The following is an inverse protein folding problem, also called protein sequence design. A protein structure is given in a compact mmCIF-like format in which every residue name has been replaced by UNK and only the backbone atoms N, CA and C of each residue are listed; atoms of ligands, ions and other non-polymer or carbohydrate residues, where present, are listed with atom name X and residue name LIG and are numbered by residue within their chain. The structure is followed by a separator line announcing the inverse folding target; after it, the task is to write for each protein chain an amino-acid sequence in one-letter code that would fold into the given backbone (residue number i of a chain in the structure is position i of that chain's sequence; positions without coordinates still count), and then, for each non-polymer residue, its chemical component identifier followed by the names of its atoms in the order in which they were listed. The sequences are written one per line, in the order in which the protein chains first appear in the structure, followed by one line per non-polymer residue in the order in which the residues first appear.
data_IF_645916703614
#
_entry.id   IF_645916703614
#
_cell.length_a   1.000
_cell.length_b   1.000
_cell.length_c   1.000
_cell.angle_alpha   90.00
_cell.angle_beta   90.00
_cell.angle_gamma   90.00
#
_symmetry.space_group_name_H-M   'P 1'
#
loop_
_entity.id
_entity.type
_entity.pdbx_description
1 polymer ?
#
# COMPACT_ATOMS: atom_id res chain seq x y z
N UNK A 1 29.95 0.53 41.06
CA UNK A 1 29.60 0.42 39.71
C UNK A 1 30.90 -1.11 39.31
N UNK A 2 30.16 -2.25 39.35
CA UNK A 2 30.85 -3.81 38.78
C UNK A 2 30.08 -4.13 37.73
N UNK A 3 28.78 -3.19 37.14
CA UNK A 3 28.11 -4.15 35.68
C UNK A 3 28.81 -3.77 34.45
N UNK A 4 29.14 -4.45 33.17
CA UNK A 4 29.43 -4.59 32.52
C UNK A 4 28.29 -3.60 31.38
N UNK A 5 28.79 -2.36 31.35
CA UNK A 5 27.89 -1.55 30.37
C UNK A 5 28.04 -1.80 28.84
N UNK A 6 26.96 -1.59 27.77
CA UNK A 6 27.13 -1.36 26.84
C UNK A 6 26.93 -0.03 26.23
N UNK A 7 27.56 0.37 25.22
CA UNK A 7 27.51 1.51 24.43
C UNK A 7 27.25 1.63 23.51
N UNK A 8 26.42 2.62 23.01
CA UNK A 8 25.73 2.67 21.51
C UNK A 8 26.08 4.45 21.21
N UNK A 9 26.81 4.40 20.37
CA UNK A 9 27.22 5.97 19.55
C UNK A 9 26.84 6.22 18.17
N UNK A 10 26.21 7.17 18.50
CA UNK A 10 25.20 7.74 16.63
C UNK A 10 26.63 8.74 16.29
N UNK A 11 26.98 8.67 15.43
CA UNK A 11 27.97 9.16 14.84
C UNK A 11 27.12 9.47 13.06
N UNK A 12 27.65 10.62 13.09
CA UNK A 12 27.42 11.37 11.53
C UNK A 12 28.88 11.27 11.01
N UNK A 13 28.33 10.83 9.66
CA UNK A 13 29.41 10.90 8.80
C UNK A 13 29.93 11.26 8.00
N UNK A 14 28.64 11.33 7.11
CA UNK A 14 28.62 12.28 5.94
C UNK A 14 26.98 12.65 5.37
N UNK A 15 27.42 14.39 5.00
CA UNK A 15 26.24 14.53 4.38
C UNK A 15 25.84 16.15 4.44
N UNK A 16 24.92 16.84 4.43
CA UNK A 16 24.56 18.18 5.19
C UNK A 16 23.10 18.24 5.27
N UNK A 17 22.58 18.60 5.83
CA UNK A 17 20.85 18.75 6.74
C UNK A 17 20.92 20.64 6.31
N UNK A 18 19.60 21.22 5.57
CA UNK A 18 19.64 22.18 5.77
C UNK A 18 18.66 22.92 7.55
N UNK A 19 18.06 21.76 7.93
CA UNK A 19 17.70 21.88 9.37
C UNK A 19 18.41 20.72 10.28
N UNK A 20 18.96 20.87 11.24
CA UNK A 20 19.55 19.32 12.11
C UNK A 20 18.18 19.04 12.43
N UNK A 21 18.72 17.27 12.73
CA UNK A 21 17.40 16.50 12.65
C UNK A 21 17.42 16.29 13.91
N UNK A 22 16.61 16.10 14.52
CA UNK A 22 15.98 15.81 16.08
C UNK A 22 15.84 14.99 16.25
N UNK A 23 16.81 14.08 17.09
CA UNK A 23 16.46 12.72 17.37
C UNK A 23 15.26 12.48 18.84
N UNK A 24 14.43 12.20 18.64
CA UNK A 24 13.39 11.78 19.67
C UNK A 24 13.81 10.74 20.68
N UNK A 25 13.79 9.42 20.17
CA UNK A 25 13.96 8.05 20.85
C UNK A 25 14.90 7.26 20.23
N UNK A 26 15.79 6.65 20.64
CA UNK A 26 16.58 5.08 20.26
C UNK A 26 16.02 3.91 20.73
N UNK A 27 15.55 3.61 20.11
CA UNK A 27 15.06 2.27 20.14
C UNK A 27 15.46 0.87 20.36
N UNK A 28 16.26 0.31 21.27
CA UNK A 28 17.01 -1.26 21.14
C UNK A 28 15.56 -2.03 21.52
N UNK A 29 16.00 -3.16 21.02
CA UNK A 29 15.09 -4.35 20.75
C UNK A 29 13.72 -4.01 20.15
N UNK A 30 13.48 -3.56 18.72
CA UNK A 30 12.05 -3.11 18.59
C UNK A 30 12.32 -3.51 17.44
N UNK A 31 11.00 -3.58 16.29
CA UNK A 31 10.89 -4.80 15.58
C UNK A 31 9.52 -3.80 14.69
N UNK A 32 9.55 -3.38 13.80
CA UNK A 32 7.99 -3.42 12.77
C UNK A 32 7.52 -4.77 13.08
N UNK A 33 6.12 -4.53 12.76
CA UNK A 33 5.17 -5.68 13.03
C UNK A 33 3.80 -5.17 12.32
N UNK A 34 3.46 -6.01 11.27
CA UNK A 34 2.83 -5.92 11.05
C UNK A 34 0.83 -6.74 11.22
N UNK A 35 -0.33 -6.22 11.76
CA UNK A 35 -1.47 -7.24 11.85
C UNK A 35 -1.58 -8.01 10.48
N UNK A 36 -1.18 -9.44 10.72
CA UNK A 36 -1.68 -10.25 9.99
C UNK A 36 -1.40 -11.61 10.12
N UNK A 37 -2.23 -12.71 9.76
CA UNK A 37 -2.02 -13.83 9.93
C UNK A 37 -1.68 -14.90 8.94
N UNK A 38 -0.16 -15.18 9.57
CA UNK A 38 -0.08 -15.97 7.82
C UNK A 38 -0.38 -17.76 8.17
N UNK A 39 -1.09 -18.11 6.69
CA UNK A 39 -1.58 -19.20 6.52
C UNK A 39 -0.26 -19.77 5.41
N UNK A 40 0.39 -20.99 6.07
CA UNK A 40 1.41 -21.88 5.68
C UNK A 40 0.77 -23.42 4.83
N UNK A 41 1.07 -23.50 3.63
CA UNK A 41 0.59 -24.93 3.13
C UNK A 41 -0.83 -24.98 3.36
N UNK A 42 -2.37 -24.14 2.91
CA UNK A 42 -2.89 -24.58 3.05
C UNK A 42 -3.33 -25.23 1.30
N UNK A 43 -4.01 -26.53 1.67
CA UNK A 43 -4.50 -27.10 0.61
C UNK A 43 -5.56 -26.70 -0.07
N UNK A 44 -5.77 -25.99 -1.48
CA UNK A 44 -6.49 -25.42 -2.28
C UNK A 44 -7.46 -26.65 -2.70
N UNK A 45 -7.25 -27.68 -3.04
CA UNK A 45 -7.49 -28.70 -3.65
C UNK A 45 -7.04 -29.71 -4.39
N UNK A 46 -7.70 -30.45 -5.36
CA UNK A 46 -6.95 -31.52 -6.13
C UNK A 46 -7.13 -30.50 -7.77
N UNK A 47 -5.86 -31.04 -8.36
CA UNK A 47 -5.91 -30.78 -10.12
C UNK A 47 -6.79 -31.65 -10.79
N UNK A 48 -7.19 -30.96 -12.13
CA UNK A 48 -7.57 -32.51 -12.80
C UNK A 48 -7.26 -32.26 -14.46
N UNK A 49 -6.34 -31.41 -14.79
CA UNK A 49 -5.75 -31.02 -15.98
C UNK A 49 -6.71 -30.64 -16.69
N UNK A 50 -8.13 -30.17 -16.41
CA UNK A 50 -8.92 -29.21 -17.42
C UNK A 50 -8.73 -27.95 -17.39
N UNK A 51 -9.27 -27.43 -18.11
CA UNK A 51 -9.28 -25.89 -18.53
C UNK A 51 -10.09 -25.10 -17.84
N UNK A 52 -9.37 -23.73 -16.99
CA UNK A 52 -9.96 -22.99 -16.96
C UNK A 52 -10.26 -23.32 -14.68
N UNK A 53 -9.72 -23.90 -14.21
CA UNK A 53 -9.91 -24.85 -12.70
C UNK A 53 -9.93 -23.28 -11.76
N UNK A 54 -10.85 -23.32 -10.91
CA UNK A 54 -10.92 -22.03 -10.05
C UNK A 54 -10.70 -22.97 -8.49
N UNK A 55 -10.19 -22.58 -7.57
CA UNK A 55 -9.85 -22.33 -6.46
C UNK A 55 -10.22 -21.37 -5.27
N UNK A 56 -10.38 -21.45 -4.18
CA UNK A 56 -11.29 -20.45 -3.22
C UNK A 56 -10.03 -20.43 -2.24
N UNK A 57 -9.33 -19.43 -1.30
CA UNK A 57 -8.72 -19.41 -0.50
C UNK A 57 -9.50 -19.47 0.68
N UNK A 58 -9.35 -19.79 1.70
CA UNK A 58 -10.25 -20.26 3.34
C UNK A 58 -10.22 -18.53 3.73
N UNK A 59 -9.34 -17.71 3.88
CA UNK A 59 -9.14 -16.43 4.32
C UNK A 59 -8.83 -15.55 3.58
N UNK A 60 -9.82 -14.67 3.89
CA UNK A 60 -9.51 -13.10 2.77
C UNK A 60 -9.00 -11.68 3.58
N UNK A 61 -9.09 -11.03 3.30
CA UNK A 61 -8.20 -10.32 1.91
C UNK A 61 -7.01 -11.44 1.97
N UNK A 62 -6.28 -11.76 0.55
CA UNK A 62 -5.05 -12.28 0.15
C UNK A 62 -4.24 -11.08 0.63
N UNK A 63 -2.99 -10.62 1.17
CA UNK A 63 -2.18 -9.98 1.28
C UNK A 63 -1.15 -9.97 0.09
N UNK A 64 -0.38 -9.30 -0.16
CA UNK A 64 0.84 -9.29 -1.38
C UNK A 64 1.91 -10.18 -0.64
N UNK A 65 2.59 -10.84 -1.67
CA UNK A 65 3.93 -11.64 -1.21
C UNK A 65 3.05 -12.86 -1.14
N UNK A 66 2.32 -13.89 -1.47
CA UNK A 66 1.97 -15.14 -1.66
C UNK A 66 2.29 -15.87 -2.55
N UNK A 67 2.62 -17.07 -2.57
CA UNK A 67 3.57 -18.15 -2.82
C UNK A 67 2.36 -19.73 -3.46
N UNK A 68 1.49 -19.64 -4.95
CA UNK A 68 1.17 -21.07 -5.25
C UNK A 68 1.95 -21.71 -5.39
N UNK A 69 1.98 -23.04 -5.01
CA UNK A 69 2.78 -23.96 -5.48
C UNK A 69 1.59 -25.35 -5.88
N UNK A 70 2.24 -25.93 -7.06
CA UNK A 70 1.61 -27.33 -7.54
C UNK A 70 2.56 -28.00 -6.97
N UNK A 71 2.04 -29.20 -7.21
CA UNK A 71 2.87 -30.67 -7.11
C UNK A 71 2.51 -31.00 -8.34
N UNK A 72 3.67 -31.27 -9.44
CA UNK A 72 4.29 -31.71 -10.53
C UNK A 72 4.89 -32.98 -10.46
N UNK A 73 4.44 -34.14 -10.86
CA UNK A 73 5.29 -35.48 -10.65
C UNK A 73 5.93 -35.26 -9.68
N UNK A 74 5.65 -35.18 -8.69
CA UNK A 74 6.36 -35.43 -7.52
C UNK A 74 7.12 -34.53 -6.97
N UNK A 75 7.36 -33.46 -8.00
CA UNK A 75 7.98 -32.02 -7.59
C UNK A 75 6.92 -30.78 -6.91
N UNK A 76 7.50 -30.00 -6.26
CA UNK A 76 6.60 -28.95 -6.03
C UNK A 76 7.21 -27.62 -6.45
N UNK A 77 6.66 -27.15 -7.50
CA UNK A 77 6.51 -26.15 -8.35
C UNK A 77 5.75 -24.70 -8.32
N UNK A 78 6.51 -23.91 -8.21
CA UNK A 78 6.00 -22.77 -8.10
C UNK A 78 5.25 -21.99 -9.21
N UNK A 79 3.83 -21.38 -9.18
CA UNK A 79 3.24 -20.55 -10.38
C UNK A 79 3.47 -19.06 -10.11
N UNK A 80 3.27 -18.85 -11.12
CA UNK A 80 3.55 -17.20 -11.10
C UNK A 80 2.23 -16.25 -10.76
N UNK A 81 2.11 -14.99 -10.25
CA UNK A 81 0.35 -14.34 -10.12
C UNK A 81 0.90 -13.50 -11.31
N UNK A 82 -0.11 -13.54 -12.34
CA UNK A 82 -0.36 -12.70 -13.89
C UNK A 82 -2.02 -12.31 -13.50
N UNK A 83 -1.74 -10.74 -14.05
CA UNK A 83 -3.26 -10.03 -14.01
C UNK A 83 -4.25 -10.28 -14.81
N UNK A 84 -3.65 -11.13 -15.66
CA UNK A 84 -5.01 -11.79 -16.58
C UNK A 84 -3.69 -12.94 -17.48
N UNK A 85 -4.56 -13.60 -18.59
CA UNK A 85 -3.95 -14.72 -19.53
C UNK A 85 -3.51 -14.23 -20.61
N UNK A 86 -3.45 -12.47 -20.83
CA UNK A 86 -3.65 -12.57 -22.07
C UNK A 86 -2.24 -12.48 -22.85
N UNK A 87 -1.07 -12.19 -22.02
CA UNK A 87 0.45 -12.95 -22.76
C UNK A 87 0.87 -14.03 -22.32
N UNK A 88 0.35 -15.00 -21.78
CA UNK A 88 0.84 -15.99 -21.43
C UNK A 88 0.39 -17.21 -22.62
N UNK A 89 1.65 -18.37 -22.73
CA UNK A 89 1.52 -19.61 -23.70
C UNK A 89 1.12 -20.53 -22.72
N UNK A 90 0.94 -21.72 -23.62
CA UNK A 90 0.47 -22.67 -23.45
C UNK A 90 1.13 -23.60 -22.30
N UNK A 91 2.64 -22.96 -22.28
CA UNK A 91 3.68 -23.61 -21.05
C UNK A 91 3.88 -23.08 -19.58
N UNK A 92 3.35 -21.78 -19.99
CA UNK A 92 3.60 -20.59 -18.38
C UNK A 92 2.61 -21.34 -17.20
N UNK A 93 3.21 -21.46 -16.29
CA UNK A 93 3.08 -21.67 -15.00
C UNK A 93 2.13 -20.57 -14.41
N UNK A 94 0.95 -19.68 -15.12
CA UNK A 94 0.61 -18.59 -14.61
C UNK A 94 -0.58 -19.06 -14.12
N UNK A 95 -1.45 -18.34 -12.84
CA UNK A 95 -2.78 -18.06 -12.86
C UNK A 95 -3.08 -16.37 -12.30
N UNK A 96 -4.04 -16.49 -12.05
CA UNK A 96 -4.93 -15.14 -11.53
C UNK A 96 -5.55 -15.06 -10.22
N UNK A 97 -5.20 -14.06 -9.36
CA UNK A 97 -5.75 -13.85 -7.91
C UNK A 97 -6.79 -12.74 -7.87
N UNK A 98 -7.76 -13.17 -7.26
CA UNK A 98 -8.95 -12.02 -6.89
C UNK A 98 -8.39 -11.73 -5.34
N UNK A 99 -7.69 -10.54 -4.68
CA UNK A 99 -7.12 -10.97 -3.74
C UNK A 99 -8.42 -10.09 -2.62
N UNK A 100 -9.31 -10.05 -2.92
CA UNK A 100 -10.48 -9.69 -2.15
C UNK A 100 -11.73 -10.78 -1.73
N UNK A 101 -11.72 -11.49 -3.19
CA UNK A 101 -12.37 -12.96 -2.85
C UNK A 101 -11.78 -13.95 -2.09
N UNK A 102 -9.98 -13.85 -2.56
CA UNK A 102 -9.53 -15.33 -2.78
C UNK A 102 -9.77 -16.27 -3.81
N UNK A 103 -10.31 -15.68 -4.49
CA UNK A 103 -10.76 -16.46 -6.31
C UNK A 103 -9.25 -16.69 -7.08
N UNK A 104 -8.82 -18.15 -7.11
CA UNK A 104 -7.90 -18.57 -8.07
C UNK A 104 -8.38 -19.49 -9.06
N UNK A 105 -7.78 -18.23 -10.30
CA UNK A 105 -7.99 -19.21 -11.62
C UNK A 105 -6.94 -19.54 -12.30
N UNK A 106 -6.59 -20.68 -13.18
CA UNK A 106 -6.00 -21.13 -13.81
C UNK A 106 -6.04 -20.86 -15.54
N UNK A 107 -5.24 -21.06 -16.35
CA UNK A 107 -5.18 -21.22 -17.78
C UNK A 107 -5.87 -22.23 -18.30
N UNK A 108 -6.36 -22.03 -19.47
CA UNK A 108 -7.31 -22.99 -20.29
C UNK A 108 -6.31 -24.04 -21.11
N UNK A 109 -4.91 -24.14 -20.87
CA UNK A 109 -4.11 -24.56 -21.32
C UNK A 109 -3.79 -24.20 -22.72
N UNK A 110 -3.83 -23.14 -23.07
CA UNK A 110 -3.98 -22.45 -24.31
C UNK A 110 -2.79 -21.12 -24.35
N UNK A 111 -3.66 -20.34 -23.14
CA UNK A 111 -3.18 -19.41 -22.19
C UNK A 111 -3.11 -19.72 -21.00
N UNK A 112 -1.89 -20.16 -20.88
CA UNK A 112 -1.47 -20.60 -19.18
C UNK A 112 -1.74 -22.19 -18.97
N UNK A 113 -0.84 -22.54 -18.63
CA UNK A 113 -1.03 -23.84 -18.43
C UNK A 113 -2.24 -24.21 -17.05
N UNK A 114 -2.78 -25.35 -17.82
CA UNK A 114 -3.82 -26.00 -16.69
C UNK A 114 -3.10 -26.95 -15.31
N UNK A 115 -3.22 -26.46 -14.07
CA UNK A 115 -2.49 -27.18 -13.08
C UNK A 115 -3.08 -29.15 -13.26
N UNK A 116 -1.71 -30.00 -13.45
CA UNK A 116 -1.75 -31.08 -13.55
C UNK A 116 -2.68 -32.09 -12.39
N UNK A 117 -3.26 -32.96 -12.89
CA UNK A 117 -4.27 -33.89 -12.34
C UNK A 117 -3.13 -34.48 -11.26
N UNK A 118 -3.99 -34.12 -9.70
CA UNK A 118 -3.09 -34.91 -8.53
C UNK A 118 -4.18 -34.59 -7.29
N UNK A 119 -3.89 -35.03 -6.52
CA UNK A 119 -4.65 -35.28 -4.90
C UNK A 119 -3.85 -34.09 -4.09
N UNK A 120 -4.99 -32.91 -3.74
CA UNK A 120 -4.27 -32.05 -2.75
C UNK A 120 -2.88 -31.76 -3.41
N UNK A 121 -3.05 -31.62 -4.30
CA UNK A 121 -1.65 -31.11 -5.30
C UNK A 121 -1.46 -29.61 -5.37
N UNK A 122 -2.56 -28.77 -4.77
CA UNK A 122 -2.35 -27.07 -4.62
C UNK A 122 -2.08 -26.75 -3.69
N UNK A 123 -1.25 -25.76 -3.78
CA UNK A 123 -0.99 -25.00 -2.14
C UNK A 123 -1.09 -23.87 -2.41
N UNK A 124 -1.37 -23.49 -1.12
CA UNK A 124 -1.19 -21.89 -0.72
C UNK A 124 -0.41 -21.40 0.32
N UNK A 125 0.32 -20.56 0.03
CA UNK A 125 1.07 -20.10 1.23
C UNK A 125 0.76 -18.04 1.10
N UNK A 126 0.23 -17.83 2.34
CA UNK A 126 -0.38 -16.27 2.26
C UNK A 126 -0.54 -15.61 3.50
N UNK A 127 -0.59 -13.93 3.71
CA UNK A 127 -1.15 -13.50 4.44
C UNK A 127 -2.42 -13.30 4.77
N UNK A 128 -2.73 -12.98 5.34
CA UNK A 128 -4.44 -12.18 5.34
C UNK A 128 -4.25 -11.41 6.90
N UNK A 129 -4.75 -10.00 6.45
CA UNK A 129 -5.33 -9.88 7.57
C UNK A 129 -5.74 -7.88 6.95
N UNK A 130 -5.36 -6.71 7.32
CA UNK A 130 -6.55 -5.44 7.13
C UNK A 130 -7.66 -4.87 8.05
N UNK A 131 -8.19 -3.78 7.27
CA UNK A 131 -9.01 -3.22 8.22
C UNK A 131 -8.58 -2.55 8.91
N UNK A 132 -9.78 -1.76 9.72
CA UNK A 132 -9.42 -0.71 10.46
C UNK A 132 -9.14 -1.72 12.22
N UNK A 133 -9.16 -2.97 12.18
CA UNK A 133 -8.92 -3.53 13.40
C UNK A 133 -7.57 -3.84 13.63
N UNK A 134 -6.71 -3.44 13.01
CA UNK A 134 -5.09 -3.85 13.73
C UNK A 134 -4.62 -2.30 13.98
N UNK A 135 -5.38 -0.82 13.97
CA UNK A 135 -5.32 0.14 14.40
C UNK A 135 -5.73 0.38 15.83
N UNK A 136 -4.47 0.36 16.62
CA UNK A 136 -4.37 0.39 18.05
C UNK A 136 -4.09 1.40 18.22
N UNK A 137 -4.28 1.95 19.54
CA UNK A 137 -3.45 3.29 20.48
C UNK A 137 -2.31 2.82 20.94
N UNK A 138 -1.89 3.76 21.25
CA UNK A 138 -0.67 3.44 22.21
C UNK A 138 -0.34 2.75 23.09
N UNK A 139 0.79 2.19 23.59
CA UNK A 139 0.36 0.75 25.25
C UNK A 139 -0.54 -0.05 25.31
N UNK A 140 -1.25 -0.15 23.85
CA UNK A 140 -2.02 -1.10 24.17
C UNK A 140 -1.67 -2.81 23.24
N UNK A 141 -0.62 -2.57 22.89
CA UNK A 141 -0.26 -4.33 22.23
C UNK A 141 0.69 -4.68 23.89
N UNK A 142 0.29 -5.49 24.39
CA UNK A 142 0.88 -5.81 25.59
C UNK A 142 0.98 -7.23 26.00
N UNK A 143 0.52 -8.14 24.88
CA UNK A 143 0.71 -9.57 25.52
C UNK A 143 1.33 -10.28 24.09
N UNK A 144 2.57 -11.06 24.62
CA UNK A 144 3.07 -12.23 23.44
C UNK A 144 2.07 -13.22 23.34
N UNK A 145 1.63 -13.68 22.01
CA UNK A 145 0.98 -14.73 21.44
C UNK A 145 1.68 -16.01 21.67
N UNK A 146 3.08 -16.15 21.80
CA UNK A 146 3.86 -16.88 21.94
C UNK A 146 5.44 -16.80 22.66
N UNK A 147 5.74 -17.15 23.67
CA UNK A 147 6.34 -16.86 24.53
C UNK A 147 8.15 -16.80 23.97
N UNK A 148 8.59 -15.69 24.29
CA UNK A 148 10.12 -15.95 24.14
C UNK A 148 11.32 -15.62 24.93
N UNK A 149 12.02 -16.33 24.42
CA UNK A 149 13.29 -16.04 26.03
C UNK A 149 13.76 -14.90 26.20
N UNK A 150 13.36 -14.61 27.36
CA UNK A 150 14.19 -13.13 27.77
C UNK A 150 13.23 -11.78 27.31
N UNK A 151 12.40 -12.16 26.96
CA UNK A 151 11.03 -10.96 27.02
C UNK A 151 10.48 -11.23 28.36
N UNK A 152 10.20 -10.37 29.14
CA UNK A 152 9.40 -10.58 30.18
C UNK A 152 8.06 -9.56 29.67
N UNK A 153 8.32 -8.34 28.71
CA UNK A 153 6.97 -7.08 28.41
C UNK A 153 7.29 -7.02 26.84
N UNK A 154 6.16 -7.01 26.03
CA UNK A 154 6.08 -6.16 25.21
C UNK A 154 5.04 -4.87 25.32
N UNK A 155 5.17 -3.61 24.09
CA UNK A 155 4.39 -2.83 23.79
C UNK A 155 4.69 -1.96 22.66
N UNK A 156 3.81 -1.33 22.46
CA UNK A 156 3.76 -0.20 20.84
C UNK A 156 4.02 1.33 21.67
N UNK A 157 5.06 1.73 21.54
CA UNK A 157 5.65 3.32 21.49
C UNK A 157 4.99 4.24 20.71
N UNK A 158 4.14 3.74 19.74
CA UNK A 158 3.37 4.57 18.74
C UNK A 158 2.09 3.72 18.67
N UNK A 159 1.18 4.77 17.83
CA UNK A 159 -0.03 3.58 17.70
C UNK A 159 0.44 3.18 16.44
N UNK A 160 -0.30 1.92 16.06
CA UNK A 160 -0.75 1.00 15.29
C UNK A 160 -1.72 1.63 14.11
N UNK A 161 -0.65 1.95 13.09
CA UNK A 161 -2.27 2.71 11.96
C UNK A 161 -2.02 1.93 10.41
N UNK A 162 -2.90 2.57 9.88
CA UNK A 162 -2.68 2.16 8.13
C UNK A 162 -3.41 1.51 8.02
N UNK A 163 -4.84 0.83 8.72
CA UNK A 163 -5.50 0.10 8.70
C UNK A 163 -6.37 0.58 8.04
N UNK A 164 -7.79 0.32 6.81
CA UNK A 164 -8.17 0.98 6.22
C UNK A 164 -9.32 0.10 6.09
N UNK A 165 -11.21 -0.18 5.77
CA UNK A 165 -11.61 -0.67 5.52
C UNK A 165 -12.11 -0.46 3.62
N UNK A 166 -12.39 -1.80 3.08
CA UNK A 166 -12.42 -1.68 1.47
C UNK A 166 -13.15 -0.66 1.71
N UNK A 167 -12.76 0.12 0.34
CA UNK A 167 -12.96 1.54 -0.79
C UNK A 167 -14.82 0.62 -0.83
N UNK A 168 -15.96 1.38 -0.61
CA UNK A 168 -17.01 1.58 -1.46
C UNK A 168 -16.97 1.65 -3.04
N UNK A 169 -17.95 0.93 -3.24
CA UNK A 169 -17.70 0.64 -4.80
C UNK A 169 -18.35 2.07 -5.31
N UNK A 170 -19.24 2.68 -4.56
CA UNK A 170 -19.30 3.88 -4.88
C UNK A 170 -18.62 4.84 -5.14
N UNK A 171 -17.81 4.69 -4.32
CA UNK A 171 -16.56 5.87 -4.53
C UNK A 171 -15.51 5.20 -5.75
N UNK A 172 -15.14 4.29 -5.52
CA UNK A 172 -14.44 3.41 -6.90
C UNK A 172 -14.99 4.21 -8.25
N UNK A 173 -16.37 3.95 -8.28
CA UNK A 173 -16.28 4.55 -10.03
C UNK A 173 -16.44 5.82 -10.15
N UNK A 174 -16.76 6.51 -8.75
CA UNK A 174 -16.71 8.24 -8.90
C UNK A 174 -15.54 8.42 -9.04
N UNK A 175 -14.35 8.06 -8.58
CA UNK A 175 -12.86 7.77 -8.62
C UNK A 175 -12.47 7.49 -10.13
N UNK A 176 -12.84 6.15 -10.24
CA UNK A 176 -12.80 6.03 -12.02
C UNK A 176 -12.87 6.89 -12.94
N UNK A 177 -13.96 7.02 -12.90
CA UNK A 177 -14.69 8.26 -13.95
C UNK A 177 -13.48 9.46 -14.37
N UNK A 178 -13.10 10.55 -13.31
CA UNK A 178 -12.14 11.17 -12.95
C UNK A 178 -10.61 10.47 -13.41
N UNK A 179 -10.03 9.09 -13.07
CA UNK A 179 -9.44 8.78 -13.64
C UNK A 179 -9.32 8.50 -14.91
N UNK A 180 -10.43 8.18 -15.79
CA UNK A 180 -10.20 7.86 -17.06
C UNK A 180 -10.07 9.32 -17.47
N UNK A 181 -10.70 10.28 -17.04
CA UNK A 181 -10.84 11.69 -17.66
C UNK A 181 -9.11 11.93 -17.67
N UNK A 182 -8.79 12.32 -16.60
CA UNK A 182 -7.49 12.86 -16.52
C UNK A 182 -5.76 11.97 -16.64
N UNK A 183 -6.42 10.77 -16.74
CA UNK A 183 -5.03 9.76 -16.96
C UNK A 183 -3.64 9.91 -16.46
N UNK A 184 -3.90 10.65 -15.34
CA UNK A 184 -2.65 10.76 -14.31
C UNK A 184 -1.98 12.38 -14.66
N UNK A 185 -2.93 12.78 -15.68
CA UNK A 185 -2.08 14.62 -16.32
C UNK A 185 -3.16 15.75 -15.42
N UNK A 186 -2.22 16.04 -14.83
CA UNK A 186 -2.80 17.92 -14.60
C UNK A 186 -3.05 18.70 -15.68
N UNK A 187 -4.01 18.70 -16.43
CA UNK A 187 -4.51 19.70 -17.51
C UNK A 187 -5.23 20.71 -17.59
N UNK A 188 -6.46 20.37 -16.94
CA UNK A 188 -7.37 21.71 -16.41
C UNK A 188 -7.54 21.88 -14.82
N UNK A 189 -8.41 22.78 -14.16
CA UNK A 189 -8.35 23.00 -12.49
C UNK A 189 -8.84 22.01 -11.95
N UNK A 190 -9.79 20.91 -13.06
CA UNK A 190 -10.64 20.17 -12.01
C UNK A 190 -9.12 18.51 -11.83
N UNK A 191 -8.94 18.99 -12.70
CA UNK A 191 -7.69 17.91 -12.96
C UNK A 191 -6.80 17.63 -11.50
N UNK A 192 -6.27 18.81 -11.24
CA UNK A 192 -5.41 19.47 -10.33
C UNK A 192 -6.29 19.18 -8.93
N UNK A 193 -7.48 19.66 -8.79
CA UNK A 193 -8.31 19.09 -7.65
C UNK A 193 -8.49 18.06 -7.27
N UNK A 194 -8.88 16.91 -8.52
CA UNK A 194 -8.99 15.20 -8.10
C UNK A 194 -7.97 14.44 -7.99
N UNK A 195 -6.25 15.17 -8.88
CA UNK A 195 -5.20 14.40 -8.03
C UNK A 195 -4.64 15.24 -7.15
N UNK A 196 -5.12 16.11 -6.26
CA UNK A 196 -4.88 16.81 -5.15
C UNK A 196 -5.51 15.60 -4.02
N UNK A 197 -6.34 14.76 -4.61
CA UNK A 197 -7.48 14.30 -3.49
C UNK A 197 -6.97 12.97 -3.28
N UNK A 198 -6.38 12.88 -4.47
CA UNK A 198 -5.65 11.20 -4.89
C UNK A 198 -4.67 11.08 -4.23
N UNK A 199 -3.55 12.11 -3.95
CA UNK A 199 -2.54 12.37 -3.61
C UNK A 199 -2.59 12.21 -1.97
N UNK A 200 -2.97 12.44 -1.44
CA UNK A 200 -3.15 12.31 -0.03
C UNK A 200 -4.53 11.96 0.63
N UNK A 201 -4.40 11.31 1.52
CA UNK A 201 -5.51 10.72 2.33
C UNK A 201 -6.09 11.65 3.63
N UNK A 202 -4.79 12.56 3.53
CA UNK A 202 -5.50 13.92 4.52
C UNK A 202 -5.81 14.97 3.82
N UNK A 203 -5.87 14.89 2.65
CA UNK A 203 -7.20 15.85 2.16
C UNK A 203 -8.09 15.63 1.85
N UNK A 204 -8.94 16.61 2.77
CA UNK A 204 -10.41 16.74 2.81
C UNK A 204 -11.37 17.13 1.14
N UNK A 205 -10.54 18.22 1.24
CA UNK A 205 -10.98 18.59 -0.12
C UNK A 205 -10.10 19.86 -1.00
N UNK A 206 -10.25 20.22 -2.41
CA UNK A 206 -9.25 20.64 -2.85
C UNK A 206 -10.16 21.47 -3.72
N UNK A 207 -9.97 22.88 -4.22
CA UNK A 207 -9.86 23.96 -5.19
C UNK A 207 -8.88 24.76 -6.11
N UNK A 208 -8.67 24.35 -7.10
CA UNK A 208 -7.72 24.93 -7.91
C UNK A 208 -8.24 26.39 -8.52
N UNK A 209 -7.77 27.47 -8.37
CA UNK A 209 -8.06 28.87 -8.86
C UNK A 209 -6.88 28.88 -10.09
N UNK A 210 -7.61 28.78 -11.22
CA UNK A 210 -6.80 29.54 -12.74
C UNK A 210 -6.57 30.69 -12.70
N UNK A 211 -5.25 31.24 -13.16
CA UNK A 211 -4.53 31.98 -13.39
C UNK A 211 -5.69 33.62 -14.10
N UNK A 212 -5.55 34.42 -13.62
CA UNK A 212 -6.20 35.48 -14.25
C UNK A 212 -5.36 36.79 -14.49
N UNK A 213 -5.87 36.93 -15.46
CA UNK A 213 -5.03 38.29 -16.33
C UNK A 213 -5.85 39.65 -15.47
N UNK A 214 -5.05 40.44 -14.81
CA UNK A 214 -5.14 41.77 -14.18
C UNK A 214 -5.34 42.82 -15.19
N UNK A 215 -6.16 43.77 -15.49
CA UNK A 215 -6.06 44.21 -16.61
C UNK A 215 -5.84 45.65 -16.24
N UNK A 216 -5.83 46.18 -15.08
CA UNK A 216 -5.49 47.02 -14.14
C UNK A 216 -4.06 47.43 -13.90
N UNK A 217 -3.22 46.24 -13.76
CA UNK A 217 -1.61 45.73 -13.32
C UNK A 217 -1.37 45.34 -14.21
N UNK A 218 -1.52 44.59 -15.50
CA UNK A 218 -1.16 44.21 -16.91
C UNK A 218 -0.42 43.00 -16.55
N UNK A 219 -0.57 42.54 -15.57
CA UNK A 219 -0.02 41.05 -14.94
C UNK A 219 -0.79 39.95 -15.31
N UNK A 220 -0.37 38.49 -15.32
CA UNK A 220 -0.93 37.53 -15.19
C UNK A 220 -1.26 37.57 -13.37
N UNK A 221 -1.96 37.23 -12.65
CA UNK A 221 -2.06 36.92 -11.28
C UNK A 221 -1.83 35.09 -11.12
N UNK A 222 -1.32 34.70 -10.25
CA UNK A 222 -0.72 33.49 -10.34
C UNK A 222 -1.72 32.45 -9.68
N UNK A 223 -1.71 31.33 -10.80
CA UNK A 223 -2.77 30.09 -10.07
C UNK A 223 -2.42 29.32 -8.53
N UNK A 224 -3.81 29.47 -7.88
CA UNK A 224 -3.95 28.79 -6.53
C UNK A 224 -4.21 27.43 -6.44
N UNK A 225 -3.64 26.39 -5.57
CA UNK A 225 -4.41 24.93 -5.08
C UNK A 225 -4.27 24.98 -3.66
N UNK A 226 -5.69 25.60 -3.83
CA UNK A 226 -5.85 25.12 -2.01
C UNK A 226 -6.34 24.09 -1.92
N UNK A 227 -6.13 23.44 -0.35
CA UNK A 227 -6.74 22.29 -0.05
C UNK A 227 -7.12 22.38 1.54
N UNK A 228 -7.61 21.59 1.97
CA UNK A 228 -8.57 21.71 3.11
C UNK A 228 -8.05 20.13 3.88
N UNK A 229 -7.21 19.81 4.90
CA UNK A 229 -6.99 18.67 5.14
C UNK A 229 -8.30 17.88 6.59
N UNK A 230 -7.99 16.76 6.70
CA UNK A 230 -9.16 16.49 7.66
C UNK A 230 -9.32 17.00 8.82
N UNK A 231 -8.06 17.85 9.55
CA UNK A 231 -7.93 18.79 10.60
C UNK A 231 -9.03 20.04 10.34
N UNK A 232 -9.50 20.48 9.14
CA UNK A 232 -9.73 21.49 8.88
C UNK A 232 -9.12 22.69 8.66
N UNK A 233 -7.68 22.04 8.42
CA UNK A 233 -6.48 23.15 8.27
C UNK A 233 -6.27 23.67 7.04
N UNK A 234 -6.73 25.15 6.63
CA UNK A 234 -6.43 25.51 4.86
C UNK A 234 -4.79 25.13 4.81
N UNK A 235 -4.07 24.98 3.47
CA UNK A 235 -2.82 24.97 3.09
C UNK A 235 -3.21 25.48 1.02
N UNK A 236 -2.24 26.25 1.30
CA UNK A 236 -2.24 27.25 0.08
C UNK A 236 -1.17 26.69 -0.82
N UNK A 237 -1.03 26.55 -1.71
CA UNK A 237 0.07 26.39 -2.84
C UNK A 237 -0.27 27.01 -4.01
N UNK A 238 1.33 27.81 -3.91
CA UNK A 238 0.89 28.98 -5.08
C UNK A 238 1.85 28.78 -6.23
N UNK A 239 1.70 28.33 -7.60
CA UNK A 239 1.89 28.21 -8.52
C UNK A 239 2.45 29.27 -9.35
N UNK A 240 4.28 29.42 -9.33
CA UNK A 240 4.40 30.67 -10.02
C UNK A 240 4.84 30.49 -11.06
N UNK A 241 4.72 30.94 -12.32
CA UNK A 241 5.14 30.59 -13.64
C UNK A 241 6.09 31.97 -14.21
N UNK A 242 7.14 31.52 -13.41
CA UNK A 242 8.48 32.10 -13.91
C UNK A 242 10.02 31.60 -13.41
N UNK A 243 10.66 31.83 -14.21
CA UNK A 243 12.19 31.09 -14.42
C UNK A 243 12.76 31.76 -12.92
N UNK A 244 12.45 32.70 -12.27
CA UNK A 244 12.69 33.76 -11.09
C UNK A 244 12.75 33.18 -9.64
N UNK A 245 13.25 31.88 -8.89
CA UNK A 245 12.65 31.13 -7.90
C UNK A 245 12.47 32.71 -6.71
N UNK A 246 11.20 32.76 -6.31
CA UNK A 246 11.35 33.68 -5.39
C UNK A 246 10.36 32.36 -3.89
N UNK A 247 11.29 32.15 -3.18
CA UNK A 247 10.86 31.82 -1.87
C UNK A 247 9.69 32.68 -1.28
N UNK A 248 7.90 32.34 -1.40
CA UNK A 248 7.39 32.91 -1.24
C UNK A 248 6.67 32.24 0.36
N UNK A 249 7.67 32.00 1.65
CA UNK A 249 6.61 31.68 2.87
C UNK A 249 5.34 32.62 2.90
N UNK A 250 4.28 31.99 2.45
CA UNK A 250 3.53 32.90 3.22
C UNK A 250 3.06 31.83 4.83
N UNK A 251 3.04 32.40 5.59
CA UNK A 251 2.42 32.09 7.22
C UNK A 251 0.99 32.91 6.73
N UNK A 252 -0.31 32.05 6.62
CA UNK A 252 -1.15 32.84 7.22
C UNK A 252 -1.87 32.27 8.51
N UNK A 253 -1.89 33.75 9.49
CA UNK A 253 -2.34 33.22 10.74
C UNK A 253 -3.77 33.19 10.92
#
# INVERSE_FOLDING_TARGET
FGQSLYWLRCRWETGSFRVLPRLRRLLTNTMWASQTTTLTNEILGSGTSNPNQRFQAIQTPVLLGQTLEVIEESETVQWQEVPDFYSSSASDRHYTLDRLTGAIQFGDGQRGKAPPAGSNNLRLHYRTGGGTRGNQAIETITQLKTAVPSIDRVTNLEPAGGGAESEAIDRVKARGAKFLRHRDRAVTAEDLEDLALVASPAVARSKAIAPKFDPITLQWLPSYLIRLDQAGEIQVSVSVESSRTADLNLEVK
#
